data_IF_441799091696
#
_entry.id   IF_441799091696
#
_cell.length_a   1.000
_cell.length_b   1.000
_cell.length_c   1.000
_cell.angle_alpha   90.00
_cell.angle_beta   90.00
_cell.angle_gamma   90.00
#
_symmetry.space_group_name_H-M   'P 1'
#
loop_
_entity.id
_entity.type
_entity.pdbx_description
1 polymer ?
#
# COMPACT_ATOMS: atom_id res chain seq x y z
N UNK A 1 -15.27 16.09 4.50
CA UNK A 1 -14.47 14.78 3.76
C UNK A 1 -14.12 14.90 1.88
N UNK A 2 -13.51 15.04 1.21
CA UNK A 2 -13.51 15.18 -0.44
C UNK A 2 -13.50 13.96 -0.40
N UNK A 3 -14.76 13.46 -1.37
CA UNK A 3 -14.43 11.67 -1.98
C UNK A 3 -13.48 11.98 -3.23
N UNK A 4 -12.94 11.15 -2.95
CA UNK A 4 -10.97 10.90 -4.21
C UNK A 4 -10.76 9.35 -4.07
N UNK A 5 -11.26 9.00 -5.17
CA UNK A 5 -10.65 7.55 -5.73
C UNK A 5 -9.19 7.39 -6.70
N UNK A 6 -8.94 6.37 -6.86
CA UNK A 6 -7.67 6.05 -7.99
C UNK A 6 -7.61 4.83 -8.29
N UNK A 7 -8.52 4.40 -9.57
CA UNK A 7 -8.47 3.08 -9.81
C UNK A 7 -6.82 2.67 -10.29
N UNK A 8 -6.96 1.12 -10.29
CA UNK A 8 -6.29 0.14 -10.45
C UNK A 8 -6.19 0.24 -11.99
N UNK A 9 -4.70 0.61 -12.82
CA UNK A 9 -4.80 0.63 -14.12
C UNK A 9 -4.90 -1.19 -14.73
N UNK A 10 -5.50 -1.16 -16.01
CA UNK A 10 -6.42 -2.16 -16.16
C UNK A 10 -8.16 -2.68 -15.52
N UNK A 11 -8.48 -2.49 -14.12
CA UNK A 11 -8.77 -2.86 -13.65
C UNK A 11 -10.02 -1.39 -12.90
N UNK A 12 -10.78 -0.89 -13.92
CA UNK A 12 -12.21 0.52 -13.46
C UNK A 12 -12.73 -0.21 -12.61
N UNK A 13 -13.21 -1.39 -12.36
CA UNK A 13 -14.12 -1.72 -11.03
C UNK A 13 -13.60 -1.87 -9.97
N UNK A 14 -12.45 -1.73 -9.87
CA UNK A 14 -11.81 -1.39 -8.13
C UNK A 14 -11.06 -0.06 -7.83
N UNK A 15 -11.88 0.18 -7.06
CA UNK A 15 -11.31 1.56 -7.06
C UNK A 15 -10.70 1.52 -5.45
N UNK A 16 -9.38 2.70 -5.30
CA UNK A 16 -8.90 2.56 -3.90
C UNK A 16 -9.15 4.11 -3.55
N UNK A 17 -10.02 4.20 -2.28
CA UNK A 17 -10.38 5.49 -1.60
C UNK A 17 -9.33 6.23 -1.05
N UNK A 18 -8.88 7.50 -1.28
CA UNK A 18 -8.01 8.35 -0.62
C UNK A 18 -8.64 9.20 0.35
N UNK A 19 -8.39 8.50 1.95
CA UNK A 19 -8.93 9.14 2.95
C UNK A 19 -7.98 10.11 3.59
N UNK A 20 -8.03 11.24 4.21
CA UNK A 20 -7.98 11.92 4.99
C UNK A 20 -8.46 11.82 6.36
N UNK A 21 -7.10 11.64 7.22
CA UNK A 21 -8.17 11.53 8.59
C UNK A 21 -8.11 13.07 9.30
N UNK A 22 -9.81 13.23 9.76
CA UNK A 22 -9.81 14.39 9.96
C UNK A 22 -11.49 15.06 9.79
N UNK A 23 -12.30 16.32 10.11
CA UNK A 23 -13.30 16.54 9.70
C UNK A 23 -14.02 16.09 8.63
N UNK A 24 -15.04 15.80 8.83
CA UNK A 24 -16.37 16.12 9.43
C UNK A 24 -16.27 14.52 10.55
N UNK A 25 -15.71 13.38 10.10
CA UNK A 25 -15.64 12.33 10.61
C UNK A 25 -14.87 11.80 11.74
N UNK A 26 -13.85 12.53 11.78
CA UNK A 26 -12.79 12.63 13.34
C UNK A 26 -12.47 14.27 13.99
N UNK A 27 -12.56 14.28 15.04
CA UNK A 27 -12.06 15.61 15.41
C UNK A 27 -10.92 15.92 15.33
N UNK A 28 -9.77 16.98 15.72
CA UNK A 28 -8.75 16.95 15.56
C UNK A 28 -7.69 16.01 16.25
N UNK A 29 -7.93 15.82 17.68
CA UNK A 29 -7.57 15.12 18.33
C UNK A 29 -7.07 13.60 18.18
N UNK A 30 -8.65 13.90 17.83
CA UNK A 30 -8.91 11.72 16.93
C UNK A 30 -7.75 11.76 15.82
N UNK A 31 -8.21 12.12 14.80
CA UNK A 31 -7.51 12.41 13.52
C UNK A 31 -6.02 12.74 13.74
N UNK A 32 -5.18 13.05 14.85
CA UNK A 32 -3.81 12.79 15.31
C UNK A 32 -3.54 11.29 15.85
N UNK A 33 -4.47 11.27 16.42
CA UNK A 33 -4.12 9.96 17.26
C UNK A 33 -4.21 8.40 16.09
N UNK A 34 -5.36 8.75 15.43
CA UNK A 34 -5.26 7.81 13.65
C UNK A 34 -3.90 8.37 12.94
N UNK A 35 -3.28 9.04 12.82
CA UNK A 35 -2.21 9.16 12.35
C UNK A 35 -0.99 8.75 13.50
N UNK A 36 -0.91 8.96 14.28
CA UNK A 36 0.44 8.03 15.26
C UNK A 36 -0.04 6.56 14.96
N UNK A 37 -1.28 5.98 15.13
CA UNK A 37 -1.36 4.58 15.07
C UNK A 37 -0.69 4.18 13.77
N UNK A 38 -1.14 5.10 12.05
CA UNK A 38 -0.89 4.27 10.89
C UNK A 38 1.00 4.52 11.38
N UNK A 39 1.21 5.50 12.24
CA UNK A 39 3.08 5.74 11.32
C UNK A 39 3.77 4.60 12.31
N UNK A 40 2.88 3.93 13.06
CA UNK A 40 3.35 2.83 14.19
C UNK A 40 3.27 1.47 13.62
N UNK A 41 2.33 1.37 12.60
CA UNK A 41 1.96 0.39 11.79
C UNK A 41 0.67 -0.32 12.87
N UNK A 42 0.18 0.75 13.79
CA UNK A 42 -0.93 -0.12 14.59
C UNK A 42 -2.40 0.16 13.98
N UNK A 43 -2.50 1.02 13.09
CA UNK A 43 -3.88 1.63 12.54
C UNK A 43 -4.58 0.23 11.88
N UNK A 44 -4.27 -0.73 11.46
CA UNK A 44 -4.93 -2.01 10.22
C UNK A 44 -5.01 -1.08 9.29
N UNK A 45 -4.90 -1.98 8.17
CA UNK A 45 -4.48 -1.60 6.83
C UNK A 45 -2.98 -2.79 5.94
N UNK A 46 -3.54 -3.34 4.78
CA UNK A 46 -2.63 -3.32 4.09
C UNK A 46 -3.34 -3.87 2.84
N UNK A 47 -2.60 -3.24 1.83
CA UNK A 47 -3.30 -3.17 0.59
C UNK A 47 -1.97 -4.50 -0.20
N UNK A 48 -2.76 -5.17 -1.09
CA UNK A 48 -2.26 -6.24 -1.86
C UNK A 48 -2.19 -5.60 -3.59
N UNK A 49 -1.35 -5.52 -4.58
CA UNK A 49 -1.20 -5.33 -5.49
C UNK A 49 -0.47 -6.61 -5.79
N UNK A 50 -0.44 -6.63 -6.98
CA UNK A 50 0.10 -7.66 -8.36
C UNK A 50 0.83 -7.54 -9.47
N UNK A 51 2.04 -7.89 -9.66
CA UNK A 51 2.87 -7.46 -10.71
C UNK A 51 3.03 -8.88 -11.32
N UNK A 52 3.68 -8.25 -12.44
CA UNK A 52 4.03 -9.83 -13.38
C UNK A 52 5.68 -9.80 -13.45
N UNK A 53 6.37 -9.41 -12.80
CA UNK A 53 7.71 -9.68 -12.45
C UNK A 53 7.51 -8.27 -10.76
N UNK A 54 8.13 -9.16 -10.25
CA UNK A 54 8.57 -8.90 -9.01
C UNK A 54 9.84 -8.09 -8.65
N UNK A 55 11.05 -8.66 -9.23
CA UNK A 55 12.15 -7.96 -9.09
C UNK A 55 12.11 -6.86 -9.98
N UNK A 56 11.68 -6.99 -10.96
CA UNK A 56 11.49 -5.33 -11.73
C UNK A 56 11.52 -4.41 -11.22
N UNK A 57 9.90 -5.17 -11.15
CA UNK A 57 9.27 -3.56 -9.96
C UNK A 57 9.62 -2.83 -8.98
N UNK A 58 10.43 -3.96 -8.62
CA UNK A 58 11.68 -3.74 -7.26
C UNK A 58 12.75 -2.67 -7.28
N UNK A 59 13.49 -2.54 -8.34
CA UNK A 59 14.60 -2.23 -9.12
C UNK A 59 13.58 -0.73 -9.51
N UNK A 60 12.66 -1.19 -10.29
CA UNK A 60 12.31 0.49 -10.28
C UNK A 60 11.31 1.64 -9.42
N UNK A 61 10.90 0.90 -8.51
CA UNK A 61 10.40 1.38 -7.60
C UNK A 61 11.83 2.08 -6.00
N UNK A 62 12.60 1.05 -6.21
CA UNK A 62 13.94 1.76 -5.52
C UNK A 62 14.40 2.68 -6.26
N UNK A 63 15.15 3.07 -7.35
CA UNK A 63 15.38 3.62 -8.48
C UNK A 63 14.76 4.87 -8.49
N UNK A 64 13.00 4.95 -8.43
CA UNK A 64 12.12 6.57 -7.54
C UNK A 64 12.48 6.97 -5.86
N UNK A 65 13.02 6.15 -5.45
CA UNK A 65 13.14 6.49 -4.15
C UNK A 65 12.25 6.12 -3.04
N UNK A 66 11.54 5.02 -3.51
CA UNK A 66 9.89 4.29 -2.43
C UNK A 66 11.07 3.91 -1.24
N UNK A 67 10.27 4.02 -0.23
CA UNK A 67 10.45 3.28 0.62
C UNK A 67 10.33 1.67 0.85
N UNK A 68 11.42 1.38 0.91
CA UNK A 68 11.48 -0.24 0.90
C UNK A 68 11.22 -0.98 2.24
N UNK A 69 10.07 -2.06 2.61
CA UNK A 69 10.42 -2.00 3.66
C UNK A 69 11.08 -3.81 3.98
N UNK A 70 10.76 -4.43 2.86
CA UNK A 70 11.16 -6.05 2.56
C UNK A 70 11.38 -6.28 1.32
N UNK A 71 12.89 -7.03 0.87
CA UNK A 71 12.99 -7.29 -0.50
C UNK A 71 12.60 -8.26 -1.13
N UNK A 72 12.35 -8.74 -2.05
CA UNK A 72 11.74 -9.39 -3.17
C UNK A 72 12.24 -11.24 -2.25
N UNK A 73 11.67 -11.69 -1.79
CA UNK A 73 11.45 -12.98 -1.24
C UNK A 73 10.62 -13.77 -1.87
N UNK A 74 11.23 -15.13 -1.48
CA UNK A 74 10.39 -16.45 -2.15
C UNK A 74 8.93 -16.83 -1.34
N UNK A 75 7.84 -16.98 -1.38
CA UNK A 75 6.93 -16.97 -0.81
C UNK A 75 6.20 -18.66 -1.84
N UNK A 76 5.58 -19.80 -0.46
CA UNK A 76 4.79 -20.51 -1.24
C UNK A 76 3.64 -20.22 -2.74
N UNK A 77 3.09 -18.68 -2.37
CA UNK A 77 2.12 -18.13 -3.38
C UNK A 77 3.12 -17.61 -4.82
N UNK A 78 4.67 -16.93 -4.35
CA UNK A 78 4.73 -16.42 -5.40
C UNK A 78 6.21 -15.69 -5.11
N UNK A 79 6.77 -14.38 -5.51
CA UNK A 79 7.87 -13.94 -5.05
C UNK A 79 7.25 -12.45 -4.56
N UNK A 80 7.17 -11.32 -3.39
CA UNK A 80 6.60 -10.65 -2.98
C UNK A 80 7.82 -9.79 -1.96
N UNK A 81 7.36 -8.25 -2.28
CA UNK A 81 8.29 -7.34 -1.45
C UNK A 81 7.43 -6.47 -0.79
N UNK A 82 7.65 -5.58 0.06
CA UNK A 82 7.01 -5.19 0.74
C UNK A 82 7.42 -3.08 0.80
N UNK A 83 6.21 -2.44 0.63
CA UNK A 83 7.07 -0.38 0.61
C UNK A 83 5.74 0.07 1.44
N UNK A 84 6.63 1.58 1.47
CA UNK A 84 5.98 2.01 2.60
C UNK A 84 5.22 3.06 2.02
N UNK A 85 4.07 4.21 1.98
CA UNK A 85 4.06 5.30 1.02
C UNK A 85 4.67 6.22 2.29
N UNK A 86 3.87 7.56 1.97
CA UNK A 86 5.05 8.70 2.72
C UNK A 86 3.76 8.96 3.79
N UNK A 87 2.63 8.33 3.94
CA UNK A 87 1.66 8.58 5.05
C UNK A 87 1.78 7.26 6.36
N UNK A 88 3.20 6.29 5.64
CA UNK A 88 3.05 4.95 6.85
C UNK A 88 1.85 4.06 6.54
N UNK A 89 1.31 4.00 4.99
CA UNK A 89 0.47 3.04 4.99
C UNK A 89 1.53 1.93 3.90
N UNK A 90 1.42 0.51 4.71
CA UNK A 90 1.91 -0.93 4.04
C UNK A 90 1.18 -1.07 2.93
N UNK A 91 1.90 -1.57 1.70
CA UNK A 91 1.69 -2.23 0.93
C UNK A 91 2.73 -3.17 0.41
N UNK A 92 2.00 -4.24 -0.10
CA UNK A 92 2.39 -5.54 -0.38
C UNK A 92 2.22 -5.86 -2.00
N UNK A 93 3.39 -5.75 -2.55
CA UNK A 93 3.62 -6.33 -3.88
C UNK A 93 4.05 -7.44 -4.23
N UNK A 94 3.56 -8.77 -4.81
CA UNK A 94 3.55 -9.76 -5.46
C UNK A 94 3.53 -10.10 -7.03
N UNK A 95 4.28 -10.87 -7.37
CA UNK A 95 4.47 -12.08 -8.31
C UNK A 95 3.50 -13.05 -8.42
N UNK A 96 2.63 -13.40 -8.65
CA UNK A 96 2.07 -14.88 -7.73
C UNK A 96 2.07 -15.94 -8.53
N UNK A 97 2.17 -17.25 -8.25
CA UNK A 97 2.68 -18.25 -9.05
C UNK A 97 1.35 -18.42 -9.75
N UNK A 98 1.41 -18.38 -10.87
CA UNK A 98 0.45 -19.04 -12.02
C UNK A 98 -0.29 -20.19 -10.93
N UNK A 99 -1.47 -20.25 -10.95
CA UNK A 99 -2.23 -21.52 -10.51
C UNK A 99 -2.12 -22.00 -9.46
N UNK A 100 -3.42 -22.08 -8.20
CA UNK A 100 -3.68 -23.34 -7.74
C UNK A 100 -5.17 -23.27 -8.08
#
# INVERSE_FOLDING_TARGET
>A
MRWLTVDVPGDPGREILLEKPGPPALDPKTAEQVRELLAKDAAGGLLFFTTDDAHETYADLVAKGVEVTDEPTDRPYGIDFGIRDPFGNRIRIGEMHQGR
#
